data_IF_386386884667
#
_entry.id   IF_386386884667
#
_cell.length_a   1.000
_cell.length_b   1.000
_cell.length_c   1.000
_cell.angle_alpha   90.00
_cell.angle_beta   90.00
_cell.angle_gamma   90.00
#
_symmetry.space_group_name_H-M   'P 1'
#
loop_
_entity.id
_entity.type
_entity.pdbx_description
1 polymer ?
#
# COMPACT_ATOMS: atom_id res chain seq x y z
N UNK A 1 -5.59 26.60 4.72
CA UNK A 1 -5.16 26.08 4.93
C UNK A 1 -3.19 26.40 4.71
N UNK A 2 -2.88 26.99 3.59
CA UNK A 2 -1.52 27.73 3.18
C UNK A 2 -0.87 27.86 4.31
N UNK A 3 -1.87 28.99 5.09
CA UNK A 3 -0.68 29.86 6.33
C UNK A 3 -0.61 29.32 7.25
N UNK A 4 -1.18 27.95 7.73
CA UNK A 4 -0.91 26.82 9.22
C UNK A 4 -0.01 26.21 8.74
N UNK A 5 -0.03 26.03 7.46
CA UNK A 5 1.10 25.03 6.72
C UNK A 5 2.76 25.60 6.93
N UNK A 6 2.65 26.70 6.16
CA UNK A 6 3.64 27.57 6.62
C UNK A 6 4.17 27.83 7.43
N UNK A 7 3.78 28.18 8.23
CA UNK A 7 3.98 28.36 9.79
C UNK A 7 4.47 27.16 10.29
N UNK A 8 3.95 25.88 10.08
CA UNK A 8 3.92 24.64 11.02
C UNK A 8 5.73 24.42 10.47
N UNK A 9 5.86 24.55 8.92
CA UNK A 9 7.25 23.76 8.54
C UNK A 9 8.05 25.11 9.15
N UNK A 10 8.19 26.23 9.43
CA UNK A 10 9.04 27.80 9.57
C UNK A 10 9.41 27.17 11.15
N UNK A 11 8.10 26.43 11.65
CA UNK A 11 8.06 26.55 13.06
C UNK A 11 8.84 25.13 13.72
N UNK A 12 9.03 24.37 12.50
CA UNK A 12 9.29 23.25 13.02
C UNK A 12 10.52 22.02 12.15
N UNK A 13 10.70 23.24 10.95
CA UNK A 13 12.38 22.87 10.48
C UNK A 13 13.19 22.19 11.14
N UNK A 14 13.68 23.04 12.42
CA UNK A 14 14.82 22.54 12.87
C UNK A 14 14.40 20.91 13.85
N UNK A 15 13.24 20.99 14.25
CA UNK A 15 12.45 19.82 15.44
C UNK A 15 12.78 18.56 13.98
N UNK A 16 12.99 18.70 12.79
CA UNK A 16 12.55 17.71 12.06
C UNK A 16 14.06 16.85 11.74
N UNK A 17 14.77 18.00 11.80
CA UNK A 17 16.55 17.59 11.05
C UNK A 17 16.96 16.51 10.12
N UNK A 18 16.02 16.82 9.32
CA UNK A 18 15.71 15.39 8.15
C UNK A 18 15.67 16.16 6.79
N UNK A 19 16.78 15.58 5.96
CA UNK A 19 16.66 16.28 4.66
C UNK A 19 15.03 15.48 3.70
N UNK A 20 14.98 16.38 2.04
CA UNK A 20 13.54 16.00 1.89
C UNK A 20 14.38 14.63 1.31
N UNK A 21 14.76 14.23 1.15
CA UNK A 21 15.39 12.56 0.62
C UNK A 21 14.93 11.92 1.78
N UNK A 22 15.47 12.42 3.05
CA UNK A 22 15.40 11.70 4.17
C UNK A 22 13.53 11.23 4.58
N UNK A 23 13.28 12.34 4.06
CA UNK A 23 11.75 12.42 4.61
C UNK A 23 10.75 11.43 4.03
N UNK A 24 10.78 11.42 2.46
CA UNK A 24 10.36 10.70 1.71
C UNK A 24 10.64 9.19 1.92
N UNK A 25 12.11 8.51 2.71
CA UNK A 25 12.01 7.19 3.38
C UNK A 25 11.14 7.22 4.46
N UNK A 26 11.45 8.05 5.45
CA UNK A 26 10.93 7.66 6.94
C UNK A 26 9.39 8.21 6.71
N UNK A 27 8.41 8.88 5.63
CA UNK A 27 7.07 8.88 5.48
C UNK A 27 6.52 7.35 4.91
N UNK A 28 7.24 7.23 4.15
CA UNK A 28 7.18 5.78 3.16
C UNK A 28 7.14 4.51 4.61
N UNK A 29 8.72 4.39 5.31
CA UNK A 29 8.34 3.88 6.58
C UNK A 29 7.49 3.37 7.45
N UNK A 30 7.22 4.84 7.85
CA UNK A 30 5.56 5.53 8.71
C UNK A 30 4.16 4.26 7.98
N UNK A 31 4.13 5.14 6.86
CA UNK A 31 2.95 4.44 6.07
C UNK A 31 2.58 3.24 5.82
N UNK A 32 3.81 2.47 5.44
CA UNK A 32 3.96 0.97 4.96
C UNK A 32 3.80 0.29 6.66
N UNK A 33 4.35 0.69 7.53
CA UNK A 33 4.63 0.36 9.25
C UNK A 33 5.51 -0.97 8.65
N UNK A 34 6.79 -0.66 8.11
CA UNK A 34 7.80 -1.26 8.14
C UNK A 34 8.75 -1.09 9.23
N UNK A 35 9.20 -2.73 9.36
CA UNK A 35 9.89 -3.59 10.49
C UNK A 35 11.24 -2.93 10.00
N UNK A 36 11.98 -2.35 11.27
CA UNK A 36 12.94 -1.40 11.17
C UNK A 36 13.91 -2.11 12.53
N UNK A 37 15.25 -2.24 11.86
CA UNK A 37 16.05 -3.01 12.81
C UNK A 37 16.95 -1.43 13.62
N UNK A 38 17.04 -1.28 14.67
CA UNK A 38 17.19 -0.75 15.69
C UNK A 38 18.98 -0.14 15.18
N UNK A 39 19.31 -1.07 15.16
CA UNK A 39 21.16 -1.15 14.45
C UNK A 39 21.32 -0.69 13.14
N UNK A 40 20.38 -1.10 12.58
CA UNK A 40 20.41 -0.31 11.24
C UNK A 40 20.01 0.98 10.85
N UNK A 41 20.46 1.35 9.62
CA UNK A 41 19.90 2.74 8.94
C UNK A 41 18.58 2.10 8.59
N UNK A 42 17.69 3.18 8.84
CA UNK A 42 16.46 3.26 7.46
C UNK A 42 16.48 3.70 6.03
N UNK A 43 16.28 2.27 5.16
CA UNK A 43 16.58 2.32 4.01
C UNK A 43 16.14 3.47 3.23
N UNK A 44 16.92 3.93 2.78
CA UNK A 44 17.36 4.76 1.56
C UNK A 44 17.78 6.38 2.36
N UNK A 45 17.88 5.78 3.62
CA UNK A 45 18.99 6.90 4.80
C UNK A 45 20.44 6.60 4.85
N UNK A 46 20.76 7.57 5.68
CA UNK A 46 21.78 7.57 6.12
C UNK A 46 21.90 7.46 8.15
N UNK A 47 20.91 7.29 8.68
CA UNK A 47 20.45 7.30 9.62
C UNK A 47 19.16 6.18 10.65
N UNK A 48 19.59 5.52 11.95
CA UNK A 48 19.07 4.85 12.27
C UNK A 48 18.02 5.62 13.12
N UNK A 49 16.96 4.54 13.07
CA UNK A 49 15.56 4.82 13.55
C UNK A 49 15.51 5.85 15.20
N UNK A 50 16.38 5.56 15.86
CA UNK A 50 16.36 6.33 17.23
C UNK A 50 16.96 8.11 16.64
N UNK A 51 17.77 7.80 15.76
CA UNK A 51 18.22 9.53 15.44
C UNK A 51 16.66 10.18 14.53
N UNK A 52 16.30 9.82 14.09
CA UNK A 52 14.63 10.42 13.58
C UNK A 52 13.63 10.00 14.88
N UNK A 53 13.92 10.07 15.99
CA UNK A 53 12.55 9.68 17.24
C UNK A 53 13.53 10.53 17.85
N UNK A 54 14.43 10.95 18.17
CA UNK A 54 15.16 11.99 19.13
C UNK A 54 14.68 13.66 18.99
N UNK A 55 14.14 14.33 18.13
CA UNK A 55 13.51 15.20 17.86
C UNK A 55 11.96 15.22 18.05
N UNK A 56 11.55 14.39 18.50
CA UNK A 56 10.18 13.82 19.40
C UNK A 56 8.78 13.91 18.37
N UNK A 57 9.16 14.50 17.22
CA UNK A 57 7.82 14.37 16.09
C UNK A 57 7.58 13.18 15.55
N UNK A 58 8.99 12.43 15.47
CA UNK A 58 8.95 10.96 15.08
C UNK A 58 9.01 10.10 16.21
N UNK A 59 8.22 8.73 16.30
CA UNK A 59 8.57 7.98 17.57
C UNK A 59 9.00 6.93 16.56
N UNK A 60 9.88 5.87 17.35
CA UNK A 60 10.25 4.95 17.27
C UNK A 60 9.75 3.45 18.29
N UNK A 61 8.86 3.06 17.89
CA UNK A 61 7.86 2.34 18.44
C UNK A 61 8.51 0.67 18.86
N UNK A 62 9.07 0.15 19.07
CA UNK A 62 10.43 -1.16 19.62
C UNK A 62 9.08 -1.66 19.73
N UNK A 63 9.67 -3.01 19.56
CA UNK A 63 8.55 -4.83 20.73
C UNK A 63 9.05 -4.93 21.24
N UNK A 64 8.31 -5.48 22.00
CA UNK A 64 8.96 -5.83 23.55
C UNK A 64 9.81 -6.59 23.22
N UNK A 65 11.05 -6.99 24.34
CA UNK A 65 12.11 -7.53 24.18
C UNK A 65 13.01 -7.86 22.64
N UNK A 66 12.67 -7.60 21.41
CA UNK A 66 13.68 -6.82 20.13
C UNK A 66 13.89 -5.79 20.35
N UNK A 67 15.12 -5.50 19.43
CA UNK A 67 15.68 -4.40 18.76
C UNK A 67 15.06 -4.09 17.35
N UNK A 68 13.77 -4.24 17.15
CA UNK A 68 13.00 -4.09 16.14
C UNK A 68 11.91 -3.23 16.25
N UNK A 69 11.41 -2.68 15.57
CA UNK A 69 10.20 -1.43 15.78
C UNK A 69 9.68 -0.99 14.40
N UNK A 70 9.14 0.25 14.79
CA UNK A 70 7.71 0.88 13.87
C UNK A 70 8.65 2.30 14.15
N UNK A 71 8.68 3.30 12.86
CA UNK A 71 8.56 4.35 13.29
C UNK A 71 6.76 5.21 13.26
N UNK A 72 6.57 5.85 13.75
CA UNK A 72 4.82 7.02 13.59
C UNK A 72 5.17 7.73 13.96
N UNK A 73 4.26 8.43 13.51
CA UNK A 73 4.17 9.99 13.68
C UNK A 73 2.40 10.35 13.33
N UNK A 74 2.15 11.65 14.38
CA UNK A 74 0.56 12.27 14.42
C UNK A 74 0.29 12.07 12.48
N UNK A 75 -1.09 11.93 11.95
CA UNK A 75 -1.08 11.87 10.89
C UNK A 75 -0.32 13.12 10.57
N UNK A 76 -1.12 14.18 10.55
CA UNK A 76 -0.61 15.76 10.00
C UNK A 76 0.90 15.68 9.86
N UNK A 77 1.46 15.24 10.75
CA UNK A 77 2.75 15.29 9.80
C UNK A 77 3.57 14.51 8.40
N UNK A 78 2.68 12.97 8.54
CA UNK A 78 2.83 12.43 7.88
C UNK A 78 1.98 13.22 6.13
N UNK A 79 0.93 13.58 6.08
CA UNK A 79 0.64 14.71 5.81
C UNK A 79 1.37 15.33 5.26
N UNK A 80 1.88 16.25 5.67
CA UNK A 80 2.65 17.63 5.22
C UNK A 80 4.11 16.87 5.06
N UNK A 81 4.82 15.43 5.15
CA UNK A 81 6.00 15.06 4.64
C UNK A 81 5.51 14.21 3.24
N UNK A 82 4.12 14.11 2.65
CA UNK A 82 3.84 13.90 1.30
C UNK A 82 3.47 14.20 1.12
N UNK A 83 2.49 15.58 0.99
CA UNK A 83 2.24 16.95 0.64
C UNK A 83 3.26 18.01 0.14
N UNK A 84 3.98 17.93 0.73
CA UNK A 84 5.43 19.27 0.24
C UNK A 84 6.39 18.36 -0.15
N UNK A 85 7.20 17.00 0.07
CA UNK A 85 8.05 16.53 -0.45
C UNK A 85 8.01 15.48 -0.91
N UNK A 86 6.82 14.42 -1.08
CA UNK A 86 6.53 13.17 -2.22
C UNK A 86 5.98 13.54 -3.25
N UNK A 87 5.34 14.97 -2.76
CA UNK A 87 4.63 15.43 -4.29
C UNK A 87 5.28 15.79 -5.63
N UNK A 88 6.56 15.76 -5.44
CA UNK A 88 7.67 16.44 -6.01
C UNK A 88 8.51 15.11 -6.92
N UNK A 89 8.31 14.07 -6.00
CA UNK A 89 9.06 12.77 -6.17
C UNK A 89 8.99 11.86 -6.10
N UNK A 90 7.54 11.04 -5.87
CA UNK A 90 7.22 9.64 -6.07
C UNK A 90 5.55 9.82 -6.54
N UNK A 91 5.56 9.24 -8.18
CA UNK A 91 4.41 9.70 -8.29
C UNK A 91 2.79 9.01 -8.23
N UNK A 92 3.15 7.85 -6.96
CA UNK A 92 2.16 6.60 -6.38
C UNK A 92 1.50 7.53 -5.72
N UNK A 93 2.29 8.30 -4.48
CA UNK A 93 1.92 9.43 -3.27
C UNK A 93 1.51 10.75 -3.93
N UNK A 94 1.78 10.80 -5.24
CA UNK A 94 1.28 12.36 -5.56
C UNK A 94 -0.34 12.07 -5.70
N UNK A 95 -0.81 11.33 -6.03
CA UNK A 95 -2.19 11.14 -6.17
C UNK A 95 -3.05 10.34 -5.22
N UNK A 96 -2.26 10.47 -3.92
CA UNK A 96 -2.91 9.96 -2.72
C UNK A 96 -4.04 10.97 -2.14
N UNK A 97 -5.20 11.44 -2.13
CA UNK A 97 -6.39 12.14 -1.42
C UNK A 97 -6.23 11.85 0.32
N UNK A 98 -4.90 11.68 0.70
CA UNK A 98 -5.22 12.13 2.28
C UNK A 98 -6.47 12.83 2.59
N UNK A 99 -7.44 12.51 3.16
CA UNK A 99 -8.91 13.52 3.36
C UNK A 99 -9.07 14.49 2.59
N UNK A 100 -9.43 14.69 1.24
CA UNK A 100 -9.10 15.50 1.07
C UNK A 100 -10.93 16.29 1.23
N UNK A 101 -10.67 17.48 1.82
CA UNK A 101 -11.55 17.69 2.74
C UNK A 101 -12.61 18.62 1.45
N UNK A 102 -12.15 18.65 0.09
CA UNK A 102 -12.97 18.95 -1.01
C UNK A 102 -14.00 17.51 -1.19
N UNK A 103 -13.79 15.97 -0.43
CA UNK A 103 -14.85 15.30 -0.73
C UNK A 103 -16.16 15.43 0.55
N UNK A 104 -15.64 15.73 1.90
CA UNK A 104 -16.74 16.47 2.59
C UNK A 104 -16.71 17.32 2.14
N UNK A 105 -16.74 18.11 1.46
CA UNK A 105 -17.10 19.68 2.05
C UNK A 105 -18.68 19.29 0.46
N UNK A 106 -18.40 18.40 -0.21
CA UNK A 106 -19.60 17.97 -1.14
C UNK A 106 -20.87 16.97 -0.29
N UNK A 107 -20.36 16.47 1.07
CA UNK A 107 -21.17 15.86 2.17
C UNK A 107 -21.95 17.31 2.74
N UNK A 108 -21.02 18.17 2.75
CA UNK A 108 -21.68 19.12 3.72
C UNK A 108 -22.35 20.36 2.62
N UNK A 109 -22.12 20.34 1.43
CA UNK A 109 -22.66 21.19 0.27
C UNK A 109 -23.29 20.20 -0.77
N UNK A 110 -24.34 19.78 -1.75
CA UNK A 110 -24.99 19.00 -2.27
C UNK A 110 -24.74 19.66 -3.70
N UNK A 111 -24.57 20.53 -3.82
CA UNK A 111 -24.01 21.86 -4.99
C UNK A 111 -23.47 21.51 -5.76
N UNK A 112 -21.81 20.62 -5.36
CA UNK A 112 -21.09 20.74 -5.79
C UNK A 112 -20.64 19.11 -6.43
N UNK A 113 -19.70 19.52 -8.03
CA UNK A 113 -20.29 18.00 -8.30
C UNK A 113 -19.41 17.09 -7.76
N UNK A 114 -19.38 15.59 -7.69
CA UNK A 114 -18.88 14.63 -7.01
C UNK A 114 -17.73 14.12 -7.64
N UNK A 115 -16.56 14.76 -7.52
CA UNK A 115 -15.50 14.18 -8.27
C UNK A 115 -14.57 12.81 -8.44
N UNK A 116 -15.48 12.05 -7.60
CA UNK A 116 -14.75 10.58 -7.30
C UNK A 116 -15.87 9.52 -6.54
N UNK A 117 -15.71 8.76 -7.59
CA UNK A 117 -16.79 7.06 -7.18
C UNK A 117 -15.62 6.69 -5.52
N UNK A 118 -16.03 6.73 -5.23
CA UNK A 118 -14.95 6.60 -3.78
C UNK A 118 -15.09 5.42 -3.41
N UNK A 119 -15.53 4.27 -3.92
CA UNK A 119 -15.40 2.95 -4.45
C UNK A 119 -13.78 2.68 -5.23
N UNK A 120 -13.63 3.74 -6.72
CA UNK A 120 -12.45 3.79 -7.27
C UNK A 120 -11.43 3.70 -6.97
N UNK A 121 -11.11 5.12 -6.19
CA UNK A 121 -10.68 5.27 -5.46
C UNK A 121 -9.91 4.37 -4.39
N UNK A 122 -10.75 4.22 -3.28
CA UNK A 122 -10.64 2.97 -2.67
C UNK A 122 -9.37 2.00 -3.28
N UNK A 123 -9.86 1.21 -4.33
CA UNK A 123 -8.87 0.48 -5.16
C UNK A 123 -7.73 0.42 -5.60
N UNK A 124 -7.81 1.83 -6.41
CA UNK A 124 -6.17 2.79 -6.68
C UNK A 124 -5.60 2.55 -5.17
N UNK A 125 -6.26 3.65 -4.05
CA UNK A 125 -5.42 3.44 -2.73
C UNK A 125 -4.83 2.07 -2.36
N UNK A 126 -5.83 0.98 -2.64
CA UNK A 126 -4.68 -0.09 -1.98
C UNK A 126 -3.92 -0.79 -3.25
N UNK A 127 -4.18 -0.83 -4.28
CA UNK A 127 -3.18 -1.36 -5.64
C UNK A 127 -1.48 -0.40 -4.98
N UNK A 128 -2.04 0.75 -5.16
CA UNK A 128 -0.89 1.94 -4.84
C UNK A 128 -0.48 1.96 -3.66
N UNK A 129 -0.94 1.26 -2.33
CA UNK A 129 -0.20 1.19 -1.35
C UNK A 129 0.64 0.08 -1.01
N UNK A 130 0.24 -0.55 -2.41
CA UNK A 130 1.17 -2.46 -2.40
C UNK A 130 2.03 -2.45 -3.30
N UNK A 131 1.97 -1.55 -3.92
CA UNK A 131 3.07 -1.00 -4.93
C UNK A 131 4.35 -0.50 -4.07
N UNK A 132 3.88 0.67 -3.23
CA UNK A 132 5.01 1.58 -2.16
C UNK A 132 5.36 0.46 -1.31
N UNK A 133 5.24 -0.40 -0.58
CA UNK A 133 5.00 -1.56 0.10
C UNK A 133 6.09 -2.30 -0.61
N UNK A 134 6.07 -2.58 -2.15
CA UNK A 134 7.10 -3.36 -2.43
C UNK A 134 8.78 -2.49 -2.67
N UNK A 135 8.37 -1.36 -2.79
CA UNK A 135 9.65 -0.15 -2.74
C UNK A 135 10.82 -0.32 -1.55
N UNK A 136 10.11 -0.81 -0.89
CA UNK A 136 10.36 -0.75 1.06
C UNK A 136 12.10 -1.51 1.22
N UNK A 137 11.82 -2.92 0.21
CA UNK A 137 12.70 -3.73 0.13
C UNK A 137 13.38 -3.51 -1.20
N UNK A 138 14.36 -4.26 -0.87
CA UNK A 138 15.12 -4.88 -2.22
C UNK A 138 15.16 -5.00 -3.64
N UNK A 139 15.11 -4.85 -4.85
CA UNK A 139 15.25 -5.98 -5.87
C UNK A 139 15.59 -7.54 -5.61
N UNK A 140 14.78 -8.37 -5.68
CA UNK A 140 15.36 -9.83 -5.46
C UNK A 140 15.37 -10.38 -3.93
N UNK A 141 14.74 -9.03 -2.82
CA UNK A 141 14.94 -9.44 -1.73
C UNK A 141 13.83 -10.10 -1.29
N UNK A 142 14.21 -11.53 -0.38
CA UNK A 142 13.12 -12.78 -0.21
C UNK A 142 12.87 -12.25 1.11
N UNK A 143 11.44 -11.80 1.30
CA UNK A 143 10.57 -11.05 1.71
C UNK A 143 9.10 -11.84 2.39
N UNK A 144 8.97 -11.75 3.33
CA UNK A 144 7.65 -12.67 4.18
C UNK A 144 6.44 -11.82 3.57
N UNK A 145 4.87 -12.63 3.54
CA UNK A 145 3.83 -11.94 2.91
C UNK A 145 3.36 -11.48 4.31
N UNK A 146 3.64 -11.59 5.39
CA UNK A 146 3.44 -10.99 6.77
C UNK A 146 4.11 -9.84 6.86
N UNK A 147 5.31 -9.31 6.76
CA UNK A 147 6.11 -8.19 6.47
C UNK A 147 5.41 -7.11 5.88
N UNK A 148 4.95 -7.16 4.69
CA UNK A 148 4.33 -6.85 3.74
C UNK A 148 3.11 -6.25 4.00
N UNK A 149 2.25 -7.27 4.65
CA UNK A 149 0.56 -7.07 5.55
C UNK A 149 0.85 -6.83 7.33
N UNK A 150 2.02 -6.07 7.13
CA UNK A 150 2.41 -5.98 8.99
C UNK A 150 0.81 -5.01 9.37
N UNK A 151 0.17 -5.78 10.29
CA UNK A 151 -0.84 -5.13 10.83
C UNK A 151 -2.67 -6.14 10.57
N UNK A 152 -2.03 -6.56 9.24
CA UNK A 152 -3.34 -7.40 8.92
C UNK A 152 -3.77 -8.63 10.05
N UNK A 153 -5.09 -9.32 9.34
CA UNK A 153 -4.71 -10.89 10.24
C UNK A 153 -4.52 -11.83 9.49
N UNK A 154 -3.40 -12.35 9.72
CA UNK A 154 -3.39 -13.38 8.54
C UNK A 154 -3.52 -14.54 8.91
N UNK A 155 -3.24 -15.28 8.10
CA UNK A 155 -3.51 -17.51 8.47
C UNK A 155 -2.55 -17.88 7.76
N UNK A 156 -1.19 -18.18 8.24
CA UNK A 156 -0.40 -18.98 7.76
C UNK A 156 0.90 -17.56 6.90
N UNK A 157 1.73 -18.11 7.08
CA UNK A 157 3.15 -17.06 6.38
C UNK A 157 3.66 -17.86 5.09
N UNK A 158 4.75 -17.01 4.30
CA UNK A 158 5.38 -17.71 3.36
C UNK A 158 6.30 -16.60 3.17
N UNK A 159 7.73 -17.15 2.14
CA UNK A 159 8.53 -16.20 1.75
C UNK A 159 8.24 -16.18 0.11
N UNK A 160 8.73 -15.28 -0.27
CA UNK A 160 8.78 -14.73 -1.89
C UNK A 160 9.96 -13.83 -2.52
N UNK A 161 10.20 -14.10 -3.86
CA UNK A 161 11.33 -12.80 -4.28
C UNK A 161 10.81 -11.30 -4.19
N UNK A 162 11.08 -10.24 -3.72
CA UNK A 162 10.01 -8.95 -4.03
C UNK A 162 10.89 -8.62 -5.03
N UNK A 163 9.83 -7.92 -6.13
CA UNK A 163 10.04 -6.98 -7.08
C UNK A 163 9.39 -5.37 -6.70
N UNK A 164 10.19 -4.17 -6.98
CA UNK A 164 9.59 -3.35 -7.08
C UNK A 164 8.13 -3.23 -8.15
N UNK A 165 7.62 -2.87 -7.89
CA UNK A 165 5.96 -3.23 -8.56
C UNK A 165 5.49 -1.21 -9.10
N UNK A 166 5.18 -1.87 -10.12
CA UNK A 166 4.05 -1.16 -11.00
C UNK A 166 2.70 -0.86 -11.49
N UNK A 167 2.13 0.12 -11.58
CA UNK A 167 0.80 0.11 -11.31
C UNK A 167 0.54 0.38 -12.58
N UNK A 168 -0.87 -0.37 -13.16
CA UNK A 168 -1.44 -0.26 -14.49
C UNK A 168 -3.32 -0.61 -14.17
N UNK A 169 -3.99 -0.18 -14.68
CA UNK A 169 -5.02 -0.66 -14.83
C UNK A 169 -5.21 -1.75 -15.61
N UNK A 170 -6.18 -2.54 -16.01
CA UNK A 170 -6.62 -3.15 -17.23
C UNK A 170 -7.96 -2.64 -17.85
N UNK A 171 -7.26 -3.10 -19.11
CA UNK A 171 -8.45 -2.51 -20.07
C UNK A 171 -9.62 -2.95 -20.24
N UNK A 172 -9.93 -4.32 -20.04
CA UNK A 172 -10.95 -5.52 -19.52
C UNK A 172 -10.86 -5.92 -18.43
N UNK A 173 -11.75 -6.86 -17.80
CA UNK A 173 -11.89 -8.02 -16.52
C UNK A 173 -10.50 -9.14 -16.93
N UNK A 174 -10.30 -9.15 -15.71
CA UNK A 174 -9.20 -10.67 -15.82
C UNK A 174 -9.48 -11.20 -15.00
N UNK A 175 -8.97 -12.53 -15.23
CA UNK A 175 -9.47 -13.82 -14.31
C UNK A 175 -8.28 -13.64 -13.41
N UNK A 176 -8.72 -13.17 -12.29
CA UNK A 176 -7.19 -13.28 -11.33
C UNK A 176 -6.43 -15.03 -10.83
N UNK A 177 -7.07 -15.79 -10.79
CA UNK A 177 -6.79 -16.92 -10.69
C UNK A 177 -6.01 -17.95 -10.99
N UNK A 178 -4.33 -17.81 -11.03
CA UNK A 178 -3.58 -18.61 -10.88
C UNK A 178 -3.58 -19.90 -11.86
N UNK A 179 -4.72 -20.78 -11.04
CA UNK A 179 -4.72 -21.94 -12.32
C UNK A 179 -5.69 -21.98 -13.17
N UNK A 180 -6.14 -20.81 -13.79
CA UNK A 180 -6.72 -20.51 -15.03
C UNK A 180 -5.76 -19.84 -15.87
N UNK A 181 -4.17 -19.99 -15.55
CA UNK A 181 -3.17 -19.37 -16.22
C UNK A 181 -1.93 -20.30 -16.56
N UNK A 182 -2.31 -21.17 -17.67
CA UNK A 182 -1.45 -22.26 -18.09
C UNK A 182 -0.22 -21.65 -19.01
N UNK A 183 0.40 -20.80 -18.94
CA UNK A 183 1.81 -20.54 -19.97
C UNK A 183 2.94 -20.11 -19.23
N UNK A 184 4.00 -19.80 -20.21
CA UNK A 184 5.28 -19.48 -19.68
C UNK A 184 4.95 -17.40 -19.66
N UNK A 185 3.62 -17.10 -20.68
CA UNK A 185 3.61 -15.88 -20.83
C UNK A 185 1.92 -15.25 -20.23
N UNK A 186 1.47 -14.47 -19.60
CA UNK A 186 0.58 -13.70 -19.90
C UNK A 186 0.27 -12.42 -19.72
N UNK A 187 -0.15 -11.46 -20.98
CA UNK A 187 0.30 -10.84 -21.45
C UNK A 187 -1.60 -9.75 -21.01
N UNK A 188 -1.95 -9.18 -20.33
CA UNK A 188 -2.52 -7.82 -20.09
C UNK A 188 -2.91 -7.10 -20.56
N UNK A 189 -3.59 -7.10 -20.91
CA UNK A 189 -3.77 -5.11 -21.92
C UNK A 189 -4.33 -4.34 -20.79
N UNK A 190 -3.29 -3.21 -20.81
CA UNK A 190 -3.44 -2.59 -19.55
C UNK A 190 -3.89 -0.88 -20.25
N UNK A 191 -4.16 0.02 -20.35
CA UNK A 191 -4.15 1.00 -20.96
C UNK A 191 -3.37 1.78 -21.18
N UNK A 192 -2.35 1.69 -20.63
CA UNK A 192 -0.65 1.93 -21.20
C UNK A 192 0.13 0.83 -21.85
N UNK A 193 -0.65 0.30 -22.35
CA UNK A 193 0.35 -1.14 -22.93
C UNK A 193 -0.20 -2.28 -22.45
N UNK A 194 0.39 -3.61 -23.03
CA UNK A 194 0.60 -4.88 -23.03
C UNK A 194 1.37 -5.35 -22.16
N UNK A 195 1.34 -5.82 -20.68
CA UNK A 195 2.32 -6.50 -19.89
C UNK A 195 2.39 -7.68 -19.71
N UNK A 196 3.39 -8.28 -19.51
CA UNK A 196 3.39 -10.03 -19.36
C UNK A 196 3.17 -9.92 -17.58
N UNK A 197 2.07 -10.47 -16.94
CA UNK A 197 1.90 -10.60 -15.29
C UNK A 197 3.24 -11.58 -15.21
N UNK A 198 3.82 -12.37 -15.68
CA UNK A 198 4.90 -13.06 -15.29
C UNK A 198 6.22 -12.41 -15.04
N UNK A 199 6.70 -11.31 -15.42
CA UNK A 199 7.44 -10.31 -14.98
C UNK A 199 7.45 -10.17 -13.78
N UNK A 200 6.69 -10.44 -12.45
CA UNK A 200 6.08 -10.36 -11.77
C UNK A 200 6.55 -8.50 -11.17
N UNK A 201 6.76 -7.82 -11.93
CA UNK A 201 6.85 -5.99 -11.75
C UNK A 201 5.61 -5.36 -11.76
N UNK A 202 4.65 -5.88 -11.47
CA UNK A 202 3.17 -5.41 -11.84
C UNK A 202 2.08 -5.66 -10.94
N UNK A 203 1.15 -4.59 -10.37
CA UNK A 203 0.22 -4.81 -9.39
C UNK A 203 -0.87 -3.84 -10.70
N UNK A 204 -2.04 -4.78 -11.13
CA UNK A 204 -2.90 -4.52 -11.76
C UNK A 204 -4.21 -4.31 -10.60
N UNK A 205 -4.41 -3.04 -11.18
CA UNK A 205 -6.40 -2.93 -10.51
C UNK A 205 -7.03 -3.04 -12.26
N UNK A 206 -8.07 -4.12 -11.85
CA UNK A 206 -9.00 -4.83 -12.58
C UNK A 206 -10.01 -4.01 -13.21
N UNK A 207 -10.42 -4.18 -14.12
CA UNK A 207 -11.40 -3.32 -15.01
C UNK A 207 -12.97 -3.21 -13.67
N UNK A 208 -13.64 -1.79 -14.03
CA UNK A 208 -14.46 -2.32 -12.58
C UNK A 208 -15.68 -2.92 -12.85
N UNK A 209 -16.31 -3.62 -11.87
CA UNK A 209 -17.65 -4.69 -11.54
C UNK A 209 -16.60 -5.54 -11.78
N UNK A 210 -15.74 -6.31 -12.44
CA UNK A 210 -14.91 -7.27 -12.04
C UNK A 210 -15.60 -8.71 -11.51
N UNK A 211 -15.75 -9.88 -11.25
CA UNK A 211 -16.21 -10.74 -10.91
C UNK A 211 -15.10 -11.69 -10.37
N UNK A 212 -14.19 -10.81 -10.47
CA UNK A 212 -12.77 -11.22 -10.19
C UNK A 212 -11.75 -10.25 -8.50
N UNK A 213 -10.80 -10.27 -8.54
CA UNK A 213 -10.18 -10.04 -7.97
C UNK A 213 -10.42 -8.04 -8.15
N UNK A 214 -10.58 -7.19 -7.18
CA UNK A 214 -10.42 -5.84 -7.58
C UNK A 214 -8.51 -5.52 -7.94
N UNK A 215 -7.86 -5.94 -7.66
CA UNK A 215 -6.49 -5.84 -8.14
C UNK A 215 -5.35 -6.87 -7.34
N UNK A 216 -4.98 -7.35 -8.46
CA UNK A 216 -3.56 -8.59 -8.26
C UNK A 216 -1.75 -8.63 -8.65
N UNK A 217 -1.33 -8.99 -8.17
CA UNK A 217 0.53 -8.96 -8.32
C UNK A 217 0.59 -10.26 -8.36
N UNK A 218 1.72 -10.62 -9.06
CA UNK A 218 2.08 -12.13 -9.37
C UNK A 218 3.54 -12.19 -8.31
N UNK A 219 3.12 -13.23 -7.37
CA UNK A 219 4.31 -13.32 -6.46
C UNK A 219 5.38 -14.52 -6.73
N UNK A 220 6.77 -13.99 -6.78
CA UNK A 220 7.47 -15.20 -7.02
C UNK A 220 8.09 -16.10 -6.27
N UNK A 221 7.61 -16.85 -6.89
CA UNK A 221 8.23 -18.29 -5.77
C UNK A 221 8.67 -19.73 -6.23
N UNK A 222 9.45 -20.08 -6.17
CA UNK A 222 10.33 -21.06 -6.36
C UNK A 222 9.34 -22.36 -6.27
N UNK A 223 8.69 -22.31 -5.90
CA UNK A 223 7.93 -23.70 -5.71
C UNK A 223 6.47 -23.77 -6.32
N UNK A 224 5.98 -22.69 -6.96
CA UNK A 224 4.45 -22.56 -7.30
C UNK A 224 4.24 -21.02 -8.11
N UNK A 225 3.70 -21.20 -9.15
CA UNK A 225 3.09 -20.07 -9.65
C UNK A 225 1.49 -19.79 -8.26
N UNK A 226 1.77 -18.25 -8.11
CA UNK A 226 0.67 -17.71 -7.06
C UNK A 226 0.41 -16.62 -7.15
N UNK A 227 -0.79 -16.13 -7.04
CA UNK A 227 -1.32 -14.82 -7.45
C UNK A 227 -1.19 -14.13 -5.89
N UNK A 228 -1.11 -12.93 -5.83
CA UNK A 228 -1.54 -12.03 -4.45
C UNK A 228 -2.67 -11.23 -5.19
N UNK A 229 -4.01 -11.62 -4.32
CA UNK A 229 -5.65 -10.96 -4.89
C UNK A 229 -6.43 -10.61 -4.09
N UNK A 230 -6.05 -8.77 -4.37
CA UNK A 230 -6.81 -8.18 -3.13
C UNK A 230 -8.51 -8.02 -4.15
N UNK A 231 -9.12 -8.22 -2.21
CA UNK A 231 -10.82 -7.59 -2.77
C UNK A 231 -11.21 -6.46 -1.47
N UNK A 232 -11.84 -5.99 -1.92
CA UNK A 232 -12.65 -4.58 -1.44
C UNK A 232 -13.64 -4.92 -1.07
N UNK A 233 -13.87 -4.81 0.53
CA UNK A 233 -15.51 -4.83 0.63
C UNK A 233 -16.10 -3.65 1.58
N UNK A 234 -16.53 -2.93 1.40
CA UNK A 234 -17.48 -1.84 2.01
C UNK A 234 -18.62 -3.23 2.50
N UNK A 235 -18.63 -3.83 4.19
CA UNK A 235 -19.81 -4.06 4.28
C UNK A 235 -20.64 -3.00 5.50
N UNK A 236 -22.10 -3.37 5.78
CA UNK A 236 -22.83 -2.44 6.42
C UNK A 236 -22.78 -3.53 7.60
N UNK A 237 -22.61 -4.41 7.94
CA UNK A 237 -22.39 -5.34 9.29
C UNK A 237 -21.26 -4.95 9.98
N UNK A 238 -21.34 -4.51 11.41
CA UNK A 238 -20.45 -4.57 12.23
C UNK A 238 -19.27 -5.34 12.30
N UNK A 239 -19.52 -6.76 11.64
CA UNK A 239 -18.98 -8.06 11.69
C UNK A 239 -18.72 -8.45 10.73
N UNK A 240 -17.89 -9.09 9.93
CA UNK A 240 -17.34 -10.45 8.46
C UNK A 240 -17.93 -11.59 8.69
N UNK A 241 -19.05 -11.71 7.94
CA UNK A 241 -19.32 -13.04 8.31
C UNK A 241 -18.30 -14.27 7.48
N UNK A 242 -17.76 -14.89 7.96
CA UNK A 242 -17.01 -16.01 7.47
C UNK A 242 -17.64 -16.65 6.21
N UNK A 243 -18.86 -16.54 5.89
CA UNK A 243 -19.09 -17.09 4.42
C UNK A 243 -19.33 -16.31 3.41
N UNK A 244 -19.20 -15.07 3.59
CA UNK A 244 -18.93 -13.57 2.61
C UNK A 244 -17.59 -13.52 2.06
N UNK A 245 -16.19 -14.33 3.55
CA UNK A 245 -15.01 -14.09 2.93
C UNK A 245 -14.93 -15.10 1.85
N UNK A 246 -15.11 -16.31 2.58
CA UNK A 246 -14.80 -17.72 1.72
C UNK A 246 -15.47 -17.53 0.42
N UNK A 247 -16.72 -16.84 0.12
CA UNK A 247 -17.30 -16.68 -1.37
C UNK A 247 -16.76 -15.49 -2.42
N UNK A 248 -16.08 -14.25 -1.53
CA UNK A 248 -15.13 -13.10 -2.00
C UNK A 248 -13.67 -13.87 -2.53
N UNK A 249 -12.92 -14.72 -1.36
CA UNK A 249 -11.83 -15.91 -1.66
C UNK A 249 -11.85 -16.46 -3.07
N UNK A 250 -13.27 -17.63 -2.89
CA UNK A 250 -13.51 -18.24 -3.97
C UNK A 250 -13.39 -17.42 -5.60
N UNK A 251 -13.93 -16.41 -5.48
CA UNK A 251 -14.30 -15.49 -6.40
C UNK A 251 -13.00 -15.14 -7.07
N UNK A 252 -12.16 -14.53 -6.35
CA UNK A 252 -10.88 -13.93 -6.82
C UNK A 252 -9.62 -14.76 -6.71
N UNK A 253 -9.56 -15.86 -6.04
CA UNK A 253 -8.31 -16.74 -5.98
C UNK A 253 -8.31 -17.72 -5.72
N UNK A 254 -7.36 -18.59 -6.60
CA UNK A 254 -7.11 -20.12 -6.55
C UNK A 254 -6.41 -20.65 -5.15
N UNK A 255 -6.57 -22.24 -5.07
CA UNK A 255 -6.50 -22.52 -3.81
C UNK A 255 -5.09 -22.01 -3.19
N UNK A 256 -3.75 -22.23 -4.22
CA UNK A 256 -2.73 -21.44 -4.08
C UNK A 256 -2.49 -20.00 -4.26
N UNK A 257 -3.22 -19.20 -4.49
CA UNK A 257 -2.88 -17.64 -4.33
C UNK A 257 -3.12 -17.25 -2.72
N UNK A 258 -2.53 -16.07 -2.59
CA UNK A 258 -2.63 -15.43 -1.32
C UNK A 258 -3.66 -15.01 -1.30
N UNK A 259 -5.04 -14.43 -0.97
CA UNK A 259 -6.30 -13.54 -1.42
C UNK A 259 -6.41 -12.53 0.53
N UNK A 260 -6.29 -11.45 0.09
CA UNK A 260 -6.56 -10.32 1.47
C UNK A 260 -7.66 -9.63 0.86
N UNK A 261 -8.82 -9.72 2.32
CA UNK A 261 -10.05 -8.94 2.40
C UNK A 261 -9.99 -7.42 3.30
N UNK A 262 -9.88 -6.21 2.45
CA UNK A 262 -9.99 -4.95 2.81
C UNK A 262 -11.34 -4.50 3.06
N UNK A 263 -11.88 -4.40 4.71
CA UNK A 263 -13.30 -4.07 4.74
C UNK A 263 -13.40 -3.13 5.91
N UNK A 264 -14.70 -3.05 6.10
CA UNK A 264 -14.52 -1.43 7.47
C UNK A 264 -14.94 -2.34 8.66
N UNK A 265 -15.79 -3.66 8.77
CA UNK A 265 -16.06 -5.06 9.57
C UNK A 265 -15.00 -5.14 9.80
N UNK A 266 -15.02 -5.66 11.42
CA UNK A 266 -14.60 -6.13 12.47
C UNK A 266 -14.08 -7.77 11.84
N UNK A 267 -13.19 -8.07 12.11
CA UNK A 267 -13.35 -9.79 12.19
C UNK A 267 -13.22 -10.45 13.52
#
# INVERSE_FOLDING_TARGET
MKDLRGKLLDKYCEALNITRTEILSVAQAILTRQLLDGDKVVPGTTKLPEQFAQPGLIRYERKDGVNTGYLTAPYIWVWMFVHDFGKAVDPVLKNWRFCDYAEHVSEIDSSLPPGAQFWQHFEYFVASFRALKSRMYEEGETVKISQVHAGARLQGDFEFENHQLEMHLASHQEDTKSASHVGPEWKIRCEKGNFDFWQHKYCIINAASAQFADSFTSLHRKAKKSHECHQDKLVKSKKLAKSTFEAERYNAASKDDFFILFTSAES
#
